data_IF_546457962210
#
_entry.id   IF_546457962210
#
_cell.length_a   1.000
_cell.length_b   1.000
_cell.length_c   1.000
_cell.angle_alpha   90.00
_cell.angle_beta   90.00
_cell.angle_gamma   90.00
#
_symmetry.space_group_name_H-M   'P 1'
#
loop_
_entity.id
_entity.type
_entity.pdbx_description
1 polymer ?
#
# COMPACT_ATOMS: atom_id res chain seq x y z
N UNK A 1 -2.56 5.06 -4.73
CA UNK A 1 -3.33 4.35 -3.86
C UNK A 1 -3.20 3.15 -3.48
N UNK A 2 -2.50 2.84 -1.94
CA UNK A 2 -2.10 1.77 -1.71
C UNK A 2 -3.35 1.00 -1.14
N UNK A 3 -3.66 -0.67 -0.56
CA UNK A 3 -5.11 -1.14 -0.31
C UNK A 3 -4.55 -1.87 0.84
N UNK A 4 -4.73 -1.84 2.54
CA UNK A 4 -4.33 -2.85 3.54
C UNK A 4 -5.42 -3.39 3.28
N UNK A 5 -4.99 -5.09 3.23
CA UNK A 5 -5.86 -6.50 3.38
C UNK A 5 -6.59 -6.15 4.63
N UNK A 6 -6.62 -5.20 5.26
CA UNK A 6 -7.20 -5.29 6.81
C UNK A 6 -8.81 -4.95 6.63
N UNK A 7 -9.32 -4.20 5.56
CA UNK A 7 -10.83 -3.88 5.54
C UNK A 7 -11.66 -4.58 4.74
N UNK A 8 -11.18 -5.83 3.45
CA UNK A 8 -12.06 -6.32 2.99
C UNK A 8 -11.77 -7.90 2.34
N UNK A 9 -11.81 -8.58 3.42
CA UNK A 9 -12.25 -10.38 2.95
C UNK A 9 -13.11 -10.98 3.91
N UNK A 10 -13.96 -9.86 4.46
CA UNK A 10 -15.56 -10.03 5.28
C UNK A 10 -16.36 -10.65 4.57
N UNK A 11 -16.87 -12.17 4.13
CA UNK A 11 -17.89 -12.85 3.79
C UNK A 11 -18.56 -11.68 2.41
N UNK A 12 -18.95 -12.75 1.35
CA UNK A 12 -20.07 -12.87 0.70
C UNK A 12 -19.86 -12.28 -0.64
N UNK A 13 -19.73 -12.42 -2.25
CA UNK A 13 -19.94 -12.47 -2.94
C UNK A 13 -18.77 -11.96 -4.45
N UNK A 14 -18.91 -12.19 -5.35
CA UNK A 14 -17.89 -11.84 -6.44
C UNK A 14 -17.33 -10.06 -6.51
N UNK A 15 -17.84 -9.81 -5.42
CA UNK A 15 -17.79 -8.07 -5.63
C UNK A 15 -17.14 -7.53 -4.75
N UNK A 16 -16.12 -8.20 -3.91
CA UNK A 16 -14.38 -7.64 -3.78
C UNK A 16 -12.74 -8.04 -4.20
N UNK A 17 -12.82 -8.84 -5.57
CA UNK A 17 -11.60 -9.58 -5.94
C UNK A 17 -10.90 -8.83 -6.13
N UNK A 18 -9.28 -9.38 -5.80
CA UNK A 18 -8.23 -8.25 -6.37
C UNK A 18 -8.47 -7.72 -7.90
N UNK A 19 -8.87 -8.59 -8.45
CA UNK A 19 -9.16 -8.21 -10.10
C UNK A 19 -10.15 -6.46 -9.95
N UNK A 20 -11.35 -7.03 -9.33
CA UNK A 20 -12.30 -5.49 -9.19
C UNK A 20 -11.28 -4.86 -8.62
N UNK A 21 -10.50 -4.43 -7.57
CA UNK A 21 -10.04 -3.24 -6.78
C UNK A 21 -8.73 -3.10 -7.72
N UNK A 22 -8.27 -3.75 -8.86
CA UNK A 22 -7.49 -3.19 -9.65
C UNK A 22 -8.50 -2.67 -10.53
N UNK A 23 -9.08 -3.18 -11.27
CA UNK A 23 -9.75 -2.45 -12.53
C UNK A 23 -10.26 -1.66 -11.88
N UNK A 24 -11.05 -0.91 -10.47
CA UNK A 24 -11.44 0.52 -9.98
C UNK A 24 -10.49 1.36 -10.04
N UNK A 25 -8.91 1.25 -10.23
CA UNK A 25 -8.01 2.05 -9.98
C UNK A 25 -6.47 1.73 -9.02
N UNK A 26 -7.13 0.95 -7.99
CA UNK A 26 -5.85 0.35 -7.24
C UNK A 26 -4.63 -0.38 -7.74
N UNK A 27 -3.65 0.12 -7.48
CA UNK A 27 -2.23 0.10 -7.90
C UNK A 27 -1.29 -0.18 -6.72
N UNK A 28 -1.60 -0.45 -5.70
CA UNK A 28 -0.94 -0.95 -4.36
C UNK A 28 -1.47 -1.43 -3.56
N UNK A 29 -1.37 -2.56 -2.96
CA UNK A 29 -1.95 -3.70 -2.25
C UNK A 29 -0.88 -4.59 -1.21
N UNK A 30 -1.75 -4.21 -0.09
CA UNK A 30 -0.79 -4.17 1.37
C UNK A 30 -0.98 -5.49 2.33
N UNK A 31 -0.40 -6.74 2.18
CA UNK A 31 -0.80 -8.05 1.94
C UNK A 31 -0.13 -8.80 3.40
N UNK A 32 -1.05 -9.03 4.15
CA UNK A 32 -0.77 -10.12 5.66
C UNK A 32 -0.24 -11.47 5.00
N UNK A 33 0.74 -12.23 5.23
CA UNK A 33 1.13 -13.12 4.48
C UNK A 33 2.09 -14.07 5.80
N UNK A 34 1.34 -15.86 5.81
CA UNK A 34 2.44 -16.07 6.72
C UNK A 34 2.76 -17.88 6.03
N UNK A 35 3.78 -18.28 6.77
CA UNK A 35 4.11 -20.08 5.93
C UNK A 35 2.61 -20.52 6.51
N UNK A 36 2.31 -21.13 5.98
CA UNK A 36 1.42 -22.31 6.11
C UNK A 36 1.21 -23.32 5.14
N UNK A 37 1.38 -24.60 5.93
CA UNK A 37 1.45 -25.90 5.01
C UNK A 37 2.39 -25.85 3.98
N UNK A 38 3.75 -25.25 4.37
CA UNK A 38 5.02 -25.18 3.80
C UNK A 38 4.64 -24.01 1.73
N UNK A 39 3.70 -23.30 2.80
CA UNK A 39 3.41 -22.30 0.84
C UNK A 39 2.89 -20.91 2.28
N UNK A 40 2.99 -20.01 1.36
CA UNK A 40 2.59 -18.38 1.97
C UNK A 40 0.78 -18.50 1.67
N UNK A 41 0.68 -18.06 2.49
CA UNK A 41 -1.00 -17.86 2.56
C UNK A 41 -0.95 -16.44 3.65
N UNK A 42 -2.55 -16.17 2.72
CA UNK A 42 -2.90 -14.75 3.05
C UNK A 42 -3.30 -14.95 4.44
N UNK A 43 -3.97 -14.05 5.20
CA UNK A 43 -4.25 -13.87 6.85
C UNK A 43 -4.05 -12.36 7.87
N UNK A 44 -5.37 -11.86 7.77
CA UNK A 44 -5.34 -10.68 8.68
C UNK A 44 -5.75 -11.17 9.85
N UNK A 45 -4.61 -11.12 11.39
CA UNK A 45 -5.75 -11.53 12.42
C UNK A 45 -5.82 -13.06 13.03
N UNK A 46 -5.96 -13.96 11.51
CA UNK A 46 -6.22 -15.03 11.80
C UNK A 46 -5.46 -15.99 12.54
N UNK A 47 -4.98 -17.52 12.95
CA UNK A 47 -4.60 -17.84 13.57
C UNK A 47 -3.67 -18.60 12.63
N UNK A 48 -2.38 -18.23 12.60
CA UNK A 48 -1.06 -19.02 11.71
C UNK A 48 -1.03 -20.36 12.22
N UNK A 49 -1.32 -20.69 13.00
CA UNK A 49 -0.79 -22.46 13.39
C UNK A 49 -1.38 -23.05 12.99
N UNK A 50 -2.94 -22.57 12.82
CA UNK A 50 -4.20 -23.70 12.51
C UNK A 50 -4.46 -23.55 11.20
N UNK A 51 -4.08 -22.03 10.60
CA UNK A 51 -4.50 -21.51 9.34
C UNK A 51 -6.31 -21.20 9.55
N UNK A 52 -6.84 -21.25 10.93
CA UNK A 52 -8.58 -21.12 10.60
C UNK A 52 -8.41 -19.23 10.59
N UNK A 53 -9.73 -19.47 10.07
CA UNK A 53 -10.07 -18.12 8.97
C UNK A 53 -8.72 -17.19 7.87
N UNK A 54 -8.03 -18.45 7.99
CA UNK A 54 -6.92 -18.20 6.67
C UNK A 54 -8.18 -17.27 5.55
N UNK A 55 -7.20 -16.91 4.62
CA UNK A 55 -7.79 -16.46 3.16
C UNK A 55 -7.55 -17.45 2.00
N UNK A 56 -6.72 -18.58 2.26
CA UNK A 56 -6.13 -19.79 1.23
C UNK A 56 -4.79 -18.99 0.88
N UNK A 57 -3.73 -19.74 0.02
CA UNK A 57 -3.01 -19.53 -0.49
C UNK A 57 -2.80 -18.14 -1.45
N UNK A 58 -1.51 -17.74 -1.00
CA UNK A 58 -1.37 -16.29 -1.34
C UNK A 58 -1.54 -16.51 -3.64
N UNK A 59 -0.69 -17.79 -3.99
CA UNK A 59 -0.88 -17.87 -5.41
C UNK A 59 -1.59 -17.72 -5.83
N UNK A 60 -2.97 -17.93 -5.48
CA UNK A 60 -4.46 -17.51 -6.23
C UNK A 60 -4.47 -15.94 -6.57
N UNK A 61 -4.21 -15.18 -5.31
CA UNK A 61 -4.16 -13.83 -5.66
C UNK A 61 -2.83 -12.72 -6.69
N UNK A 62 -2.15 -13.41 -6.31
CA UNK A 62 -0.59 -13.19 -7.28
C UNK A 62 -1.13 -13.66 -8.80
N UNK A 63 -1.91 -14.63 -8.93
CA UNK A 63 -2.26 -14.60 -10.12
C UNK A 63 -3.29 -13.94 -11.08
N UNK A 64 -4.23 -13.28 -9.93
CA UNK A 64 -4.54 -12.28 -10.49
C UNK A 64 -4.12 -10.41 -10.74
N UNK A 65 -3.14 -10.35 -9.94
CA UNK A 65 -2.25 -9.49 -10.06
C UNK A 65 -1.39 -9.77 -11.52
N UNK A 66 -1.15 -11.07 -11.91
CA UNK A 66 -0.27 -11.36 -13.20
C UNK A 66 -1.41 -10.98 -14.49
N UNK A 67 -2.92 -11.46 -14.13
CA UNK A 67 -3.64 -11.65 -15.27
C UNK A 67 -3.77 -10.06 -15.53
N UNK A 68 -4.16 -9.20 -14.54
CA UNK A 68 -3.69 -7.95 -14.40
C UNK A 68 -3.19 -7.00 -15.19
N UNK A 69 -1.72 -7.25 -14.83
CA UNK A 69 -0.38 -6.86 -14.88
C UNK A 69 -0.24 -7.15 -16.79
N UNK A 70 -0.53 -8.78 -17.05
CA UNK A 70 -0.45 -9.26 -18.93
C UNK A 70 -2.21 -8.17 -19.70
N UNK A 71 -2.94 -7.55 -18.87
CA UNK A 71 -4.27 -7.14 -19.85
C UNK A 71 -3.93 -5.37 -20.02
N UNK A 72 -2.92 -5.31 -18.97
CA UNK A 72 -2.40 -3.45 -18.82
C UNK A 72 -1.12 -3.37 -18.66
N UNK A 73 -0.74 -3.04 -20.28
CA UNK A 73 0.60 -3.22 -20.44
C UNK A 73 1.27 -1.48 -20.28
N UNK A 74 0.83 -0.77 -19.64
CA UNK A 74 1.27 0.27 -18.96
C UNK A 74 1.33 0.61 -17.57
N UNK A 75 0.65 -0.32 -16.67
CA UNK A 75 0.32 -0.13 -15.37
C UNK A 75 1.11 -1.14 -14.77
N UNK A 76 1.65 -0.12 -13.64
CA UNK A 76 2.52 -0.87 -12.42
C UNK A 76 1.64 -1.59 -11.31
N UNK A 77 2.15 -2.34 -10.46
CA UNK A 77 1.19 -2.60 -8.93
C UNK A 77 2.49 -2.96 -8.31
N UNK A 78 2.45 -2.31 -7.43
CA UNK A 78 3.16 -2.50 -5.62
C UNK A 78 2.43 -3.28 -4.67
N UNK A 79 3.24 -4.30 -4.30
CA UNK A 79 2.81 -5.26 -2.96
C UNK A 79 4.07 -4.81 -1.82
N UNK A 80 3.12 -4.78 -0.39
CA UNK A 80 3.64 -4.50 0.59
C UNK A 80 3.51 -5.08 1.34
N UNK A 81 3.87 -6.71 1.74
CA UNK A 81 3.61 -7.52 2.42
C UNK A 81 4.60 -7.67 4.24
N UNK A 82 3.13 -7.31 4.48
CA UNK A 82 3.26 -7.72 6.28
C UNK A 82 3.83 -9.52 6.20
N UNK A 83 5.10 -9.60 6.26
CA UNK A 83 5.67 -10.99 6.57
C UNK A 83 5.52 -11.81 7.44
N UNK A 84 5.37 -12.80 7.53
CA UNK A 84 5.24 -13.46 8.69
C UNK A 84 5.99 -15.07 7.57
N UNK A 85 6.44 -15.18 6.65
CA UNK A 85 7.00 -16.12 5.63
C UNK A 85 8.92 -16.43 6.05
N UNK A 86 9.19 -17.38 6.54
CA UNK A 86 10.20 -17.92 6.94
C UNK A 86 10.91 -17.53 5.36
N UNK A 87 12.20 -16.85 5.41
CA UNK A 87 12.99 -16.60 4.48
C UNK A 87 14.04 -17.78 3.48
N UNK A 88 14.14 -19.05 5.02
CA UNK A 88 15.41 -20.57 5.05
C UNK A 88 14.64 -21.34 3.54
N UNK A 89 13.50 -21.21 3.23
CA UNK A 89 12.40 -22.07 2.04
C UNK A 89 12.70 -21.62 0.77
N UNK A 90 12.85 -20.41 0.38
CA UNK A 90 12.73 -19.66 -0.40
C UNK A 90 11.06 -19.78 -1.29
N UNK A 91 9.88 -19.12 0.14
CA UNK A 91 8.72 -19.58 -0.41
C UNK A 91 7.97 -18.59 -1.23
N UNK A 92 8.22 -17.29 -1.17
CA UNK A 92 8.05 -16.31 -1.75
C UNK A 92 8.11 -16.34 -3.23
N UNK A 93 9.86 -16.26 -3.17
CA UNK A 93 10.41 -16.58 -4.93
C UNK A 93 9.55 -18.03 -5.61
N UNK A 94 9.50 -18.99 -5.08
CA UNK A 94 7.99 -20.13 -5.73
C UNK A 94 7.28 -19.62 -5.91
N UNK A 95 6.53 -18.61 -5.36
CA UNK A 95 5.35 -18.27 -5.31
C UNK A 95 5.26 -17.21 -6.06
N UNK A 96 5.82 -15.85 -6.86
CA UNK A 96 6.40 -15.09 -7.51
C UNK A 96 6.49 -16.12 -9.10
N UNK A 97 7.10 -17.18 -8.93
CA UNK A 97 7.83 -17.91 -10.71
C UNK A 97 6.42 -19.16 -10.72
N UNK A 98 6.04 -19.20 -9.78
CA UNK A 98 4.20 -20.22 -9.86
C UNK A 98 3.26 -19.36 -10.60
N UNK A 99 3.57 -18.13 -10.06
CA UNK A 99 1.92 -17.00 -10.42
C UNK A 99 2.30 -16.45 -12.01
N UNK A 100 3.88 -16.45 -12.52
CA UNK A 100 4.15 -15.87 -13.77
C UNK A 100 4.71 -14.14 -13.27
N UNK A 101 4.49 -14.16 -12.04
CA UNK A 101 4.98 -12.49 -11.74
C UNK A 101 6.49 -12.06 -11.72
N UNK A 102 7.74 -13.04 -11.74
CA UNK A 102 8.65 -12.58 -11.45
C UNK A 102 9.37 -11.90 -13.26
N UNK A 103 8.82 -12.05 -14.07
CA UNK A 103 8.96 -11.29 -15.30
C UNK A 103 8.86 -9.60 -15.27
N UNK A 104 7.81 -9.44 -14.38
CA UNK A 104 6.88 -8.12 -14.04
C UNK A 104 8.68 -7.26 -13.08
N UNK A 105 8.93 -7.92 -12.45
CA UNK A 105 9.77 -7.42 -10.82
C UNK A 105 11.22 -6.59 -11.36
N UNK A 106 10.43 -5.37 -10.17
CA UNK A 106 11.53 -4.09 -10.32
C UNK A 106 12.79 -4.80 -9.77
N UNK A 107 13.83 -4.48 -10.37
CA UNK A 107 15.10 -4.81 -9.41
C UNK A 107 15.45 -4.23 -8.81
N UNK A 108 15.31 -4.78 -7.49
CA UNK A 108 16.05 -4.09 -6.07
C UNK A 108 18.16 -3.20 -6.19
N UNK A 109 18.04 -3.80 -7.44
CA UNK A 109 19.31 -2.94 -7.71
C UNK A 109 19.44 -2.15 -8.13
N UNK A 110 18.31 -1.43 -8.50
CA UNK A 110 17.85 -0.18 -9.61
C UNK A 110 17.14 0.67 -8.61
N UNK A 111 16.69 0.19 -7.05
CA UNK A 111 15.62 0.51 -6.00
C UNK A 111 16.34 2.06 -5.24
N UNK A 112 16.28 2.82 -5.43
CA UNK A 112 16.95 4.22 -4.96
C UNK A 112 16.69 4.18 -3.49
N UNK A 113 18.22 4.55 -3.45
CA UNK A 113 18.37 4.84 -1.70
C UNK A 113 19.14 6.07 -1.24
N UNK A 114 18.67 6.68 -0.06
CA UNK A 114 19.53 7.90 0.67
C UNK A 114 18.38 8.67 0.42
N UNK A 115 16.77 8.54 0.15
CA UNK A 115 16.09 9.87 -0.67
C UNK A 115 16.65 9.87 -2.36
N UNK A 116 17.38 9.26 -2.48
CA UNK A 116 17.24 9.45 -4.16
C UNK A 116 15.82 8.53 -4.79
N UNK A 117 15.67 9.69 -5.91
CA UNK A 117 14.51 9.53 -7.21
C UNK A 117 14.32 7.95 -7.78
N UNK A 118 13.27 7.92 -7.51
CA UNK A 118 12.42 6.50 -8.46
C UNK A 118 12.54 6.75 -10.07
N UNK A 119 13.22 5.55 -11.01
CA UNK A 119 13.25 5.49 -12.35
C UNK A 119 11.81 6.00 -12.60
N UNK A 120 11.81 6.65 -13.73
CA UNK A 120 10.52 7.24 -14.16
C UNK A 120 9.38 5.83 -14.58
N UNK A 121 7.92 5.69 -14.85
CA UNK A 121 7.27 4.97 -14.73
C UNK A 121 7.28 4.42 -16.18
N UNK A 122 7.74 5.78 -17.30
CA UNK A 122 7.76 5.06 -18.73
C UNK A 122 8.87 4.59 -19.09
N UNK A 123 9.78 4.53 -18.18
CA UNK A 123 11.14 3.56 -18.38
C UNK A 123 10.89 2.32 -17.68
N UNK A 124 10.73 2.04 -16.52
CA UNK A 124 9.97 0.68 -16.02
C UNK A 124 8.84 0.02 -16.84
N UNK A 125 7.86 0.47 -17.25
CA UNK A 125 6.92 -0.29 -17.98
C UNK A 125 7.76 -0.47 -19.46
N UNK A 126 8.61 0.59 -20.19
CA UNK A 126 9.12 0.12 -21.11
C UNK A 126 10.35 -1.20 -21.06
N UNK A 127 10.75 -1.35 -19.88
CA UNK A 127 11.67 -2.25 -19.58
C UNK A 127 10.81 -3.47 -18.72
N UNK A 128 9.47 -3.57 -18.85
CA UNK A 128 8.34 -4.18 -18.06
C UNK A 128 8.69 -4.58 -16.87
N UNK A 129 9.06 -3.91 -16.19
CA UNK A 129 9.87 -4.00 -14.68
C UNK A 129 8.77 -3.41 -13.74
N UNK A 130 6.93 -3.84 -13.86
CA UNK A 130 6.25 -3.33 -13.40
C UNK A 130 5.22 -4.05 -12.48
N UNK A 131 5.70 -4.51 -11.41
CA UNK A 131 5.75 -5.03 -10.09
C UNK A 131 6.63 -4.83 -9.22
N UNK A 132 6.53 -3.45 -8.43
CA UNK A 132 7.33 -3.23 -6.84
C UNK A 132 7.06 -3.94 -6.01
N UNK A 133 8.26 -4.90 -5.23
CA UNK A 133 7.38 -5.78 -4.14
C UNK A 133 8.03 -5.27 -2.77
N UNK A 134 7.50 -4.91 -1.87
CA UNK A 134 8.01 -4.47 -0.21
C UNK A 134 7.86 -5.78 0.60
N UNK A 135 9.03 -6.26 1.37
CA UNK A 135 8.33 -6.92 2.35
C UNK A 135 9.04 -6.26 3.80
N UNK A 136 7.84 -6.83 4.99
CA UNK A 136 8.53 -6.32 6.43
C UNK A 136 9.25 -7.40 7.00
N UNK A 137 9.81 -8.23 6.45
CA UNK A 137 11.08 -9.04 6.75
C UNK A 137 12.12 -8.77 6.19
N UNK A 138 13.33 -8.19 7.07
CA UNK A 138 14.86 -7.92 6.68
C UNK A 138 15.52 -8.93 5.78
N UNK A 139 15.50 -10.27 6.71
CA UNK A 139 15.63 -11.45 5.95
C UNK A 139 15.65 -11.38 4.16
N UNK A 140 14.58 -11.15 3.98
CA UNK A 140 13.78 -11.24 2.30
C UNK A 140 14.90 -10.49 1.80
N UNK A 141 15.04 -9.70 1.91
CA UNK A 141 16.32 -8.78 0.65
C UNK A 141 17.46 -9.69 0.60
N UNK A 142 18.15 -10.03 1.12
CA UNK A 142 19.40 -10.87 0.98
C UNK A 142 19.06 -12.56 0.16
N UNK A 143 17.90 -13.22 1.22
CA UNK A 143 17.58 -14.25 0.57
C UNK A 143 17.05 -14.59 -0.43
N UNK A 144 16.04 -14.05 -0.67
CA UNK A 144 14.88 -13.94 -2.21
C UNK A 144 14.78 -12.77 -3.16
N UNK A 145 15.70 -11.28 -2.82
CA UNK A 145 15.78 -10.22 -3.15
C UNK A 145 14.98 -9.42 -3.20
N UNK A 146 14.14 -9.20 -2.12
CA UNK A 146 12.47 -8.66 -1.96
C UNK A 146 13.21 -7.51 -1.00
N UNK A 147 12.72 -6.57 -1.49
CA UNK A 147 12.82 -4.72 -0.86
C UNK A 147 12.86 -4.99 0.50
N UNK A 148 13.55 -4.99 1.46
CA UNK A 148 13.22 -4.81 2.82
C UNK A 148 12.73 -3.33 3.18
N UNK A 149 11.04 -3.62 3.54
CA UNK A 149 9.99 -2.05 3.26
C UNK A 149 10.58 -1.24 4.03
N UNK A 150 11.34 -0.97 5.33
CA UNK A 150 11.95 0.11 5.75
C UNK A 150 13.23 0.74 5.55
N UNK A 151 13.86 -0.07 4.27
CA UNK A 151 14.73 1.07 3.48
C UNK A 151 14.74 1.70 2.84
N UNK A 152 13.25 1.76 2.15
CA UNK A 152 12.55 2.45 0.82
C UNK A 152 11.32 3.42 1.72
N UNK A 153 10.77 3.25 2.65
CA UNK A 153 9.59 4.43 2.88
C UNK A 153 9.22 4.28 4.47
N UNK A 154 9.29 5.56 5.09
CA UNK A 154 8.13 5.79 6.20
C UNK A 154 6.83 5.64 6.05
N UNK A 155 6.54 5.05 7.47
CA UNK A 155 4.77 4.90 7.39
C UNK A 155 4.37 5.71 8.78
N UNK A 156 3.45 6.71 8.16
CA UNK A 156 2.37 6.74 9.17
C UNK A 156 1.37 5.75 9.63
N UNK A 157 1.54 5.88 11.16
CA UNK A 157 0.63 4.76 11.62
C UNK A 157 -0.93 6.29 12.64
N UNK A 158 -1.78 5.76 11.86
CA UNK A 158 -2.93 6.14 12.52
C UNK A 158 -3.22 6.12 14.03
N UNK A 159 -3.38 6.31 15.28
CA UNK A 159 -3.53 5.80 16.77
C UNK A 159 -5.27 6.84 17.05
N UNK A 160 -6.22 6.20 17.12
CA UNK A 160 -7.58 6.92 17.45
C UNK A 160 -7.74 6.78 18.62
N UNK A 161 -7.26 8.74 19.28
CA UNK A 161 -7.82 8.79 20.60
C UNK A 161 -8.22 10.35 20.10
N UNK A 162 -9.90 10.35 19.13
CA UNK A 162 -10.41 11.78 19.31
C UNK A 162 -10.18 11.96 20.96
N UNK A 163 -9.52 13.44 21.25
CA UNK A 163 -9.47 13.96 22.00
C UNK A 163 -7.93 14.34 22.54
N UNK A 164 -6.71 14.04 22.68
CA UNK A 164 -5.57 14.02 22.88
C UNK A 164 -4.51 14.18 21.56
N UNK A 165 -4.21 15.59 21.49
CA UNK A 165 -2.86 16.04 20.17
C UNK A 165 -2.21 15.17 19.35
N UNK A 166 -3.16 14.72 18.30
CA UNK A 166 -2.96 13.73 17.54
C UNK A 166 -1.80 13.02 16.65
N UNK A 167 -0.77 13.30 17.56
CA UNK A 167 0.83 12.48 17.71
C UNK A 167 0.75 11.78 16.09
N UNK A 168 1.62 12.08 15.28
CA UNK A 168 2.19 11.73 14.48
C UNK A 168 3.62 11.08 14.13
N UNK A 169 2.31 9.70 14.81
CA UNK A 169 3.53 8.73 15.12
C UNK A 169 3.97 7.55 13.81
N UNK A 170 5.11 7.72 13.32
CA UNK A 170 5.80 6.13 12.44
C UNK A 170 4.94 5.25 13.23
N UNK A 171 5.15 4.54 12.15
CA UNK A 171 5.24 2.61 12.89
C UNK A 171 6.11 2.25 13.61
N UNK A 172 6.19 1.41 14.42
CA UNK A 172 7.41 1.32 15.29
C UNK A 172 8.67 0.27 14.73
N UNK A 173 8.74 0.23 13.72
CA UNK A 173 9.95 -0.24 12.76
C UNK A 173 10.40 0.45 11.88
N UNK A 174 9.54 1.88 11.11
CA UNK A 174 9.50 2.84 10.69
C UNK A 174 10.63 3.28 11.21
N UNK A 175 11.54 4.81 10.48
CA UNK A 175 12.03 5.42 11.06
C UNK A 175 10.82 6.94 11.14
N UNK A 176 11.51 8.10 11.97
CA UNK A 176 10.77 9.08 12.30
C UNK A 176 10.28 9.83 10.66
N UNK A 177 8.79 10.04 10.57
CA UNK A 177 7.76 10.53 9.36
C UNK A 177 9.10 11.57 8.27
N UNK A 178 9.40 12.84 8.80
CA UNK A 178 10.40 13.61 8.54
C UNK A 178 12.05 12.78 8.31
N UNK A 179 12.22 11.99 8.13
CA UNK A 179 13.18 11.14 7.61
C UNK A 179 12.98 11.00 6.25
N UNK A 180 13.94 12.07 5.38
CA UNK A 180 14.25 12.01 3.83
C UNK A 180 15.06 11.31 2.95
N UNK A 181 15.78 10.41 4.07
CA UNK A 181 16.62 9.19 3.23
C UNK A 181 15.85 8.10 3.28
N UNK A 182 14.30 8.06 3.45
CA UNK A 182 13.30 7.18 2.47
C UNK A 182 12.59 7.70 1.58
N UNK A 183 13.14 7.40 0.46
CA UNK A 183 11.74 8.53 -1.00
C UNK A 183 10.26 8.47 -0.63
N UNK A 184 9.91 7.32 0.07
CA UNK A 184 8.49 7.04 0.01
C UNK A 184 7.77 7.30 1.14
N UNK A 185 7.01 7.27 1.20
CA UNK A 185 5.91 7.96 2.20
C UNK A 185 4.35 7.26 2.47
N UNK A 186 3.80 6.07 2.98
CA UNK A 186 2.87 5.51 3.19
C UNK A 186 2.21 5.66 4.44
N UNK A 187 0.93 6.19 4.14
CA UNK A 187 0.61 6.78 4.90
C UNK A 187 -1.01 5.75 5.42
N UNK A 188 -0.95 5.07 6.22
CA UNK A 188 -1.66 3.99 6.69
C UNK A 188 -2.73 4.09 7.79
N UNK A 189 -3.64 4.63 7.25
CA UNK A 189 -5.18 5.09 7.67
C UNK A 189 -6.18 4.28 7.96
N UNK A 190 -5.82 2.57 8.52
CA UNK A 190 -6.68 1.89 9.21
C UNK A 190 -6.51 2.21 10.63
N UNK A 191 -7.86 2.19 11.17
CA UNK A 191 -8.47 2.44 12.64
C UNK A 191 -8.31 1.10 13.21
N UNK A 192 -7.16 1.16 14.66
CA UNK A 192 -5.86 0.40 14.98
C UNK A 192 -6.77 -0.04 16.70
N UNK A 193 -7.77 0.89 16.50
CA UNK A 193 -8.36 0.60 18.22
C UNK A 193 -9.54 0.33 18.22
N UNK A 194 -10.73 -0.06 17.83
CA UNK A 194 -12.22 -0.38 17.96
C UNK A 194 -11.75 -1.41 19.13
N UNK A 195 -10.31 -1.82 19.20
CA UNK A 195 -10.07 -2.62 20.42
C UNK A 195 -10.39 -1.76 21.71
N UNK A 196 -11.03 -1.70 22.51
CA UNK A 196 -11.63 -1.63 24.52
C UNK A 196 -12.72 -0.93 24.90
N UNK A 197 -13.83 -1.02 24.32
CA UNK A 197 -14.94 -0.72 24.93
C UNK A 197 -16.30 -1.53 25.32
N UNK A 198 -16.18 -3.00 24.67
CA UNK A 198 -17.31 -3.97 25.00
C UNK A 198 -16.66 -5.01 25.53
N UNK A 199 -16.64 -5.39 26.97
CA UNK A 199 -16.47 -6.31 27.55
C UNK A 199 -17.52 -7.78 27.46
N UNK A 200 -18.17 -7.73 26.08
CA UNK A 200 -19.21 -8.60 26.10
C UNK A 200 -19.11 -9.42 25.23
N UNK A 201 -17.84 -9.00 24.39
CA UNK A 201 -18.07 -9.93 23.03
C UNK A 201 -17.15 -11.39 23.35
N UNK A 202 -17.86 -12.47 23.17
CA UNK A 202 -17.34 -13.55 23.12
C UNK A 202 -16.33 -14.32 21.68
N UNK A 203 -16.26 -13.88 21.12
CA UNK A 203 -15.17 -14.16 19.87
C UNK A 203 -13.99 -12.82 19.97
N UNK A 204 -12.87 -13.41 19.70
CA UNK A 204 -11.42 -12.71 19.64
C UNK A 204 -11.59 -11.50 18.00
N UNK A 205 -12.79 -11.81 17.50
CA UNK A 205 -13.02 -11.10 16.10
C UNK A 205 -14.05 -10.35 15.46
N UNK A 206 -14.36 -9.50 16.63
CA UNK A 206 -15.64 -8.92 15.52
C UNK A 206 -14.59 -7.16 15.51
N UNK A 207 -14.51 -7.75 14.51
CA UNK A 207 -13.48 -6.36 13.42
C UNK A 207 -15.07 -6.18 12.42
N UNK A 208 -15.98 -5.06 13.47
CA UNK A 208 -16.74 -4.16 12.52
C UNK A 208 -15.80 -3.65 11.72
N UNK A 209 -16.07 -3.21 10.67
CA UNK A 209 -15.48 -2.77 9.47
C UNK A 209 -15.85 -1.26 10.02
N UNK A 210 -14.47 -0.35 9.42
CA UNK A 210 -14.98 1.21 9.86
C UNK A 210 -16.31 2.03 9.51
N UNK A 211 -16.74 2.36 9.88
CA UNK A 211 -17.45 3.26 9.45
C UNK A 211 -17.38 3.98 8.17
N UNK A 212 -17.95 4.18 7.26
CA UNK A 212 -17.55 4.71 5.79
C UNK A 212 -16.49 5.64 6.42
N UNK A 213 -15.28 5.76 4.99
CA UNK A 213 -14.32 6.58 5.24
C UNK A 213 -15.06 7.90 4.92
N UNK A 214 -14.45 8.92 5.61
CA UNK A 214 -14.99 10.18 5.39
C UNK A 214 -13.98 10.79 4.53
N UNK A 215 -13.84 10.99 3.54
CA UNK A 215 -12.96 11.71 2.74
C UNK A 215 -12.60 13.16 3.25
N UNK A 216 -13.11 13.94 3.79
CA UNK A 216 -13.03 15.26 3.93
C UNK A 216 -11.88 15.20 5.33
N UNK A 217 -12.42 14.51 6.01
CA UNK A 217 -11.62 13.94 7.45
C UNK A 217 -10.24 13.03 6.94
N UNK A 218 -10.06 12.43 6.07
CA UNK A 218 -8.76 12.17 5.71
C UNK A 218 -7.56 12.54 4.74
N UNK A 219 -8.49 13.68 4.00
CA UNK A 219 -7.59 14.22 3.23
C UNK A 219 -7.30 15.38 4.63
N UNK A 220 -8.01 15.86 5.31
CA UNK A 220 -7.69 17.04 6.22
C UNK A 220 -6.47 16.38 6.83
N UNK A 221 -6.63 14.90 7.24
CA UNK A 221 -5.25 14.05 8.17
C UNK A 221 -4.19 14.42 7.86
N UNK A 222 -4.12 13.88 6.24
CA UNK A 222 -3.05 13.73 5.38
C UNK A 222 -2.52 15.59 5.16
N UNK A 223 -3.43 16.48 5.07
CA UNK A 223 -2.74 18.14 4.78
C UNK A 223 -1.97 18.53 6.70
N UNK A 224 -2.54 17.67 7.52
CA UNK A 224 -2.22 17.87 9.06
C UNK A 224 -0.49 17.32 9.03
N UNK A 225 -0.64 16.16 8.48
CA UNK A 225 0.64 15.71 8.42
C UNK A 225 1.69 16.44 7.73
N UNK A 226 1.60 17.10 6.09
CA UNK A 226 1.94 17.55 5.67
C UNK A 226 3.63 18.03 5.84
N UNK A 227 3.16 18.82 7.58
CA UNK A 227 4.40 19.82 7.82
C UNK A 227 5.19 18.66 8.78
N UNK A 228 4.55 17.68 9.30
CA UNK A 228 5.40 16.47 9.98
C UNK A 228 5.75 15.19 9.37
N UNK A 229 5.78 15.99 7.67
CA UNK A 229 6.68 14.37 7.00
C UNK A 229 7.40 15.19 5.74
N UNK A 230 8.22 16.30 6.48
CA UNK A 230 9.13 16.99 5.61
C UNK A 230 8.47 17.59 4.49
N UNK A 231 6.90 18.51 4.60
CA UNK A 231 6.43 18.65 3.40
C UNK A 231 6.34 18.10 2.25
N UNK A 232 6.09 16.70 2.22
CA UNK A 232 5.97 15.79 1.20
C UNK A 232 4.47 15.57 1.52
N UNK A 233 4.23 14.66 0.28
CA UNK A 233 2.42 13.96 0.48
C UNK A 233 3.03 12.75 0.39
N UNK A 234 2.64 11.94 0.41
CA UNK A 234 2.22 10.37 0.95
C UNK A 234 2.41 9.71 -0.91
N UNK A 235 3.33 8.76 -1.02
CA UNK A 235 3.13 7.79 -2.36
C UNK A 235 1.75 7.10 -1.86
N UNK A 236 1.92 6.81 -1.04
CA UNK A 236 0.72 5.43 -0.84
C UNK A 236 -0.44 5.58 0.72
N UNK A 237 -1.50 5.82 -0.08
CA UNK A 237 -2.28 5.72 1.58
C UNK A 237 -2.99 4.37 0.94
N UNK A 238 -2.94 3.65 2.59
CA UNK A 238 -3.45 2.54 2.76
C UNK A 238 -4.73 2.63 3.98
N UNK A 239 -6.36 2.09 3.33
CA UNK A 239 -7.46 2.27 4.11
C UNK A 239 -8.02 0.77 4.12
N UNK A 240 -8.45 0.77 5.02
CA UNK A 240 -9.60 -0.33 4.40
C UNK A 240 -11.04 -0.39 3.91
N UNK A 241 -11.13 -1.05 3.24
CA UNK A 241 -12.11 -0.82 1.47
C UNK A 241 -13.10 -2.03 2.28
N UNK A 242 -14.49 -1.10 2.94
CA UNK A 242 -15.96 -1.57 2.98
C UNK A 242 -16.26 -1.09 2.13
N UNK A 243 -17.07 -1.66 1.19
CA UNK A 243 -18.43 -1.20 0.18
C UNK A 243 -19.00 0.26 0.11
N UNK A 244 -18.25 0.88 -1.19
CA UNK A 244 -19.29 1.32 -1.98
C UNK A 244 -19.02 1.35 -3.07
N UNK A 245 -19.75 1.09 -3.94
CA UNK A 245 -20.28 0.83 -5.85
C UNK A 245 -19.61 2.01 -6.50
N UNK A 246 -19.07 3.38 -5.88
CA UNK A 246 -18.64 4.22 -6.59
C UNK A 246 -17.01 4.73 -6.33
N UNK A 247 -16.68 3.82 -5.22
CA UNK A 247 -15.08 4.58 -4.33
C UNK A 247 -15.15 5.47 -4.54
N UNK A 248 -15.60 6.45 -4.59
CA UNK A 248 -15.39 8.16 -4.41
C UNK A 248 -14.61 8.82 -3.65
N UNK A 249 -15.05 8.22 -2.25
CA UNK A 249 -14.24 8.61 -1.53
C UNK A 249 -12.73 8.48 -0.74
N UNK A 250 -12.14 7.50 -1.59
CA UNK A 250 -10.64 7.09 -1.46
C UNK A 250 -10.11 7.88 -2.84
N UNK A 251 -10.80 7.31 -3.84
CA UNK A 251 -10.33 8.21 -5.37
C UNK A 251 -10.52 9.67 -5.32
N UNK A 252 -10.96 9.96 -4.55
CA UNK A 252 -10.88 11.79 -4.62
C UNK A 252 -9.46 12.03 -3.44
N UNK A 253 -9.42 11.42 -2.42
CA UNK A 253 -7.60 11.60 -1.79
C UNK A 253 -6.71 11.66 -2.80
N UNK A 254 -6.63 10.55 -3.36
CA UNK A 254 -5.57 9.91 -4.16
C UNK A 254 -5.86 11.29 -5.63
N UNK A 255 -6.71 11.76 -6.01
CA UNK A 255 -6.66 12.96 -7.12
C UNK A 255 -6.40 14.00 -6.50
N UNK A 256 -6.49 14.38 -5.29
CA UNK A 256 -6.18 15.12 -4.28
C UNK A 256 -4.37 15.03 -4.80
N UNK A 257 -3.95 13.83 -4.48
CA UNK A 257 -2.63 13.52 -3.64
C UNK A 257 -2.31 13.39 -4.87
N UNK A 258 -2.37 12.83 -6.55
CA UNK A 258 -1.80 12.95 -7.76
C UNK A 258 -2.08 14.80 -8.00
N UNK A 259 -2.80 15.68 -7.92
CA UNK A 259 -2.95 17.28 -7.69
C UNK A 259 -1.75 18.08 -7.41
N UNK A 260 -1.93 17.90 -6.18
CA UNK A 260 -0.31 18.48 -5.46
C UNK A 260 1.38 17.51 -5.67
N UNK A 261 1.12 16.57 -6.19
CA UNK A 261 2.52 15.94 -6.69
C UNK A 261 2.81 16.43 -8.00
N UNK A 262 2.00 16.16 -8.93
CA UNK A 262 1.82 16.61 -10.21
C UNK A 262 1.81 17.97 -10.23
N UNK A 263 1.55 18.94 -9.98
CA UNK A 263 0.82 20.11 -9.92
C UNK A 263 0.70 21.04 -9.22
N UNK A 264 0.67 20.62 -8.16
CA UNK A 264 0.70 21.75 -6.53
C UNK A 264 -1.26 21.87 -6.85
N UNK A 265 -1.70 21.69 -7.28
CA UNK A 265 -3.35 21.29 -6.89
C UNK A 265 -4.24 20.56 -6.45
N UNK A 266 -5.25 21.01 -5.95
CA UNK A 266 -6.32 20.37 -4.85
C UNK A 266 -7.05 18.84 -5.42
N UNK A 267 -7.03 19.09 -6.94
CA UNK A 267 -7.50 18.21 -7.70
C UNK A 267 -6.77 18.01 -9.15
N UNK A 268 -5.51 16.61 -9.49
CA UNK A 268 -5.52 16.34 -10.58
C UNK A 268 -6.09 16.98 -11.85
N UNK A 269 -7.42 16.93 -11.85
CA UNK A 269 -8.41 17.31 -12.79
C UNK A 269 -8.06 19.51 -13.71
N UNK A 270 -7.40 20.10 -11.97
CA UNK A 270 -6.54 21.18 -12.67
C UNK A 270 -5.38 21.04 -13.44
N UNK A 271 -4.70 19.82 -13.10
CA UNK A 271 -3.00 19.98 -13.85
C UNK A 271 -3.35 19.81 -15.41
N UNK A 272 -4.30 20.49 -16.25
CA UNK A 272 -4.69 21.11 -17.31
C UNK A 272 -3.31 21.65 -17.92
N UNK A 273 -2.68 21.15 -18.93
CA UNK A 273 -1.54 21.75 -19.91
C UNK A 273 -0.31 22.06 -19.08
N UNK A 274 -0.09 21.40 -18.13
CA UNK A 274 1.22 22.05 -17.60
C UNK A 274 1.01 23.22 -16.16
N UNK A 275 -0.33 23.58 -16.11
CA UNK A 275 -0.63 24.50 -15.08
C UNK A 275 -0.41 24.15 -13.86
N UNK A 276 0.63 24.80 -13.09
CA UNK A 276 0.76 25.17 -11.29
C UNK A 276 -0.27 25.73 -10.92
N UNK A 277 -0.95 24.46 -10.04
CA UNK A 277 -1.54 25.91 -8.87
C UNK A 277 -0.48 26.31 -8.03
N UNK A 278 0.54 26.23 -7.40
CA UNK A 278 1.81 26.49 -6.64
C UNK A 278 2.85 26.34 -7.19
N UNK A 279 4.24 27.58 -6.76
CA UNK A 279 5.33 27.63 -7.52
C UNK A 279 5.88 26.27 -6.46
N UNK A 280 5.97 25.62 -5.63
CA UNK A 280 6.78 24.70 -4.40
C UNK A 280 6.50 23.37 -5.24
N UNK A 281 5.84 23.53 -6.73
CA UNK A 281 6.19 21.71 -6.95
C UNK A 281 7.47 22.10 -7.88
N UNK A 282 8.37 21.08 -7.01
CA UNK A 282 9.43 20.78 -7.68
C UNK A 282 9.47 20.01 -8.89
N UNK A 283 10.54 20.45 -10.07
CA UNK A 283 10.66 19.91 -11.22
C UNK A 283 10.92 18.13 -11.50
N UNK A 284 11.50 17.52 -10.34
CA UNK A 284 11.50 16.83 -9.76
C UNK A 284 9.72 15.43 -9.15
N UNK A 285 8.66 16.11 -9.56
CA UNK A 285 8.04 15.76 -9.36
C UNK A 285 7.35 14.88 -10.92
N UNK A 286 8.44 14.27 -11.47
CA UNK A 286 8.34 12.96 -12.39
C UNK A 286 8.73 11.06 -11.96
N UNK A 287 9.71 12.16 -10.53
CA UNK A 287 10.50 10.90 -10.17
C UNK A 287 10.35 10.16 -8.61
N UNK A 288 8.71 10.28 -8.49
CA UNK A 288 8.28 9.34 -7.27
C UNK A 288 7.49 8.10 -7.85
N UNK A 289 6.95 6.96 -7.50
CA UNK A 289 6.46 6.43 -8.34
C UNK A 289 4.86 6.77 -8.18
N UNK A 290 4.69 7.39 -9.28
CA UNK A 290 3.35 7.93 -9.41
C UNK A 290 1.91 6.85 -10.02
N UNK A 291 0.83 7.33 -9.10
CA UNK A 291 -0.16 6.47 -9.42
C UNK A 291 -0.74 7.42 -10.99
N UNK A 292 -1.07 6.07 -11.78
CA UNK A 292 -1.71 7.20 -13.12
C UNK A 292 -1.98 8.78 -13.09
N UNK A 293 -1.54 8.93 -14.25
CA UNK A 293 -1.97 9.94 -14.72
C UNK A 293 -1.98 8.70 -16.20
#
# INVERSE_FOLDING_TARGET
>A
MTYSTKGGFYNDGEDNSITKQLNSGVRALMLNIFAYKGDAWLCHGCDYKTGLESRGPALGLFKEVEAFLTLNSYEIVTLILEDRVDAEKNILGKVFDASGLTKYLFSLSKMPLHGEDWPLVKDMVTANQRLVVFSSSKSKQESEGIAYQWNFMVEYKLYTLIGSDGMHTNRGRSLKLNNTSKSLVLFNYVDSEQKKKNKNYHSAFDFTAPKEINTKDLINTIKMCYTSISKRWPNFIAVDYSKRRDGGAVFEAVDFLNGKLLCGCEDVNSCQNGSLCTSDVDDESQNHIWFNV
#
